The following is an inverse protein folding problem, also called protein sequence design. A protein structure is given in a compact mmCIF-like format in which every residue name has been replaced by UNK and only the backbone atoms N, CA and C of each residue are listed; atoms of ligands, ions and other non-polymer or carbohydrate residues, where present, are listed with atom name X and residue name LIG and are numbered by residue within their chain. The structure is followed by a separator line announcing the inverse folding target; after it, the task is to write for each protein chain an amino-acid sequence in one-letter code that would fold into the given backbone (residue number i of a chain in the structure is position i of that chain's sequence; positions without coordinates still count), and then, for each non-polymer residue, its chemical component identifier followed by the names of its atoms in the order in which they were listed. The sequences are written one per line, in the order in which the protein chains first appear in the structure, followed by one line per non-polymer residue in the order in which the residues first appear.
data_IF_968916689486
#
_entry.id   IF_968916689486
#
_cell.length_a   1.000
_cell.length_b   1.000
_cell.length_c   1.000
_cell.angle_alpha   90.00
_cell.angle_beta   90.00
_cell.angle_gamma   90.00
#
_symmetry.space_group_name_H-M   'P 1'
#
loop_
_entity.id
_entity.type
_entity.pdbx_description
1 polymer ?
#
# COMPACT_ATOMS: atom_id res chain seq x y z
N UNK A 1 -43.38 28.64 25.56
CA UNK A 1 -41.89 28.98 25.86
C UNK A 1 -41.04 27.69 25.26
N UNK A 2 -41.26 27.97 23.97
CA UNK A 2 -40.64 26.69 22.84
C UNK A 2 -39.07 27.19 22.46
N UNK A 3 -38.12 26.51 22.98
CA UNK A 3 -36.72 26.92 22.30
C UNK A 3 -36.27 26.14 20.80
N UNK A 4 -36.62 26.57 19.71
CA UNK A 4 -36.02 26.27 18.68
C UNK A 4 -34.69 25.92 18.40
N UNK A 5 -33.47 25.40 18.61
CA UNK A 5 -32.36 25.57 18.56
C UNK A 5 -31.89 25.32 16.89
N UNK A 6 -31.22 26.32 16.40
CA UNK A 6 -30.92 26.32 15.01
C UNK A 6 -29.21 25.92 15.08
N UNK A 7 -29.50 24.43 14.31
CA UNK A 7 -28.25 23.92 13.68
C UNK A 7 -27.86 24.91 12.70
N UNK A 8 -26.71 25.48 12.91
CA UNK A 8 -26.09 26.12 11.55
C UNK A 8 -24.94 25.03 11.21
N UNK A 9 -25.56 24.31 9.81
CA UNK A 9 -25.15 23.58 8.85
C UNK A 9 -23.15 24.54 8.47
N UNK A 10 -22.61 24.07 8.46
CA UNK A 10 -21.32 24.26 7.81
C UNK A 10 -20.74 23.58 6.29
N UNK A 11 -21.72 24.12 5.14
CA UNK A 11 -21.26 23.32 3.98
C UNK A 11 -19.66 24.02 3.38
N UNK A 12 -18.86 22.73 3.52
CA UNK A 12 -17.64 22.86 2.80
C UNK A 12 -17.36 23.14 1.47
N UNK A 13 -17.46 24.05 1.11
CA UNK A 13 -17.29 24.04 -0.04
C UNK A 13 -16.03 23.92 -1.01
N UNK A 14 -15.90 22.40 -1.39
CA UNK A 14 -15.23 21.89 -2.40
C UNK A 14 -15.30 22.46 -3.73
N UNK A 15 -14.10 23.72 -3.56
CA UNK A 15 -13.87 23.99 -5.14
C UNK A 15 -13.56 23.07 -5.76
N UNK A 16 -14.74 22.41 -7.39
CA UNK A 16 -13.63 21.56 -8.07
C UNK A 16 -13.16 22.62 -9.11
N UNK A 17 -11.25 22.25 -8.32
CA UNK A 17 -10.78 22.99 -9.29
C UNK A 17 -10.14 21.73 -10.35
N UNK A 18 -10.47 21.96 -11.65
CA UNK A 18 -10.22 21.33 -12.79
C UNK A 18 -8.91 20.89 -12.71
N UNK A 19 -8.46 19.82 -13.98
CA UNK A 19 -7.35 19.15 -13.86
C UNK A 19 -5.95 20.39 -14.22
N UNK A 20 -4.88 20.65 -13.71
CA UNK A 20 -4.07 21.24 -13.76
C UNK A 20 -3.88 21.43 -15.02
N UNK A 21 -3.81 22.42 -16.29
CA UNK A 21 -3.32 22.22 -17.24
C UNK A 21 -2.49 22.13 -17.76
N UNK A 22 -1.61 20.83 -17.07
CA UNK A 22 -0.16 20.37 -17.85
C UNK A 22 -0.24 20.19 -19.22
N UNK A 23 0.92 20.39 -19.56
CA UNK A 23 0.61 20.88 -21.09
C UNK A 23 0.55 19.91 -22.08
N UNK A 24 -0.63 19.59 -22.47
CA UNK A 24 -1.15 18.51 -22.98
C UNK A 24 -0.10 17.47 -24.02
N UNK A 25 0.08 16.22 -23.33
CA UNK A 25 0.77 15.14 -24.19
C UNK A 25 -0.28 15.05 -25.49
N UNK A 26 -0.12 15.09 -26.59
CA UNK A 26 -0.43 15.16 -28.32
C UNK A 26 -1.47 14.29 -28.19
N UNK A 27 -2.23 14.64 -29.32
CA UNK A 27 -3.49 13.90 -29.45
C UNK A 27 -3.24 12.06 -29.42
N UNK A 28 -1.97 11.88 -29.91
CA UNK A 28 -1.72 10.37 -29.35
C UNK A 28 -1.49 9.99 -28.30
N UNK A 29 -1.82 10.07 -27.54
CA UNK A 29 -1.98 10.05 -25.70
C UNK A 29 -3.38 9.56 -25.57
N UNK A 30 -4.25 9.84 -26.41
CA UNK A 30 -5.54 8.82 -25.82
C UNK A 30 -5.25 7.56 -26.27
N UNK A 31 -4.04 6.97 -26.85
CA UNK A 31 -3.61 5.50 -26.51
C UNK A 31 -3.66 5.77 -24.80
N UNK A 32 -4.64 4.84 -24.42
CA UNK A 32 -4.22 4.31 -22.82
C UNK A 32 -3.00 3.56 -22.79
N UNK A 33 -1.94 4.27 -22.30
CA UNK A 33 -0.47 3.61 -21.24
C UNK A 33 -0.77 2.83 -20.72
N UNK A 34 -0.63 1.86 -20.74
CA UNK A 34 0.05 0.78 -19.76
C UNK A 34 0.28 1.51 -18.38
N UNK A 35 -0.13 1.14 -16.94
CA UNK A 35 -0.05 1.56 -16.01
C UNK A 35 1.05 0.43 -15.44
N UNK A 36 2.62 0.12 -14.78
CA UNK A 36 2.94 -0.64 -14.20
C UNK A 36 2.87 0.17 -12.18
N UNK A 37 2.36 -0.30 -11.58
CA UNK A 37 2.72 0.13 -9.82
C UNK A 37 3.32 -0.81 -9.76
N UNK A 38 4.44 0.08 -8.67
CA UNK A 38 5.54 -0.47 -7.74
C UNK A 38 5.25 -0.09 -6.28
N UNK A 39 5.06 -1.26 -5.37
CA UNK A 39 4.74 -0.86 -4.13
C UNK A 39 6.32 -0.66 -3.72
N UNK A 40 6.05 0.04 -1.80
CA UNK A 40 6.96 0.55 -1.23
C UNK A 40 7.98 -0.62 0.08
N UNK A 41 9.13 -0.02 0.71
CA UNK A 41 9.51 -1.02 1.28
C UNK A 41 9.08 -2.13 2.04
N UNK A 42 9.14 -3.37 2.31
CA UNK A 42 8.15 -4.33 2.87
C UNK A 42 6.61 -4.53 1.90
N UNK A 43 6.26 -3.93 1.46
CA UNK A 43 4.59 -4.06 1.07
C UNK A 43 4.49 -4.56 0.06
N UNK A 44 3.79 -5.11 -0.56
CA UNK A 44 3.02 -5.96 -2.27
C UNK A 44 2.47 -5.26 -3.27
N UNK A 45 2.32 -5.99 -3.99
CA UNK A 45 1.41 -5.59 -5.34
C UNK A 45 0.00 -5.12 -4.72
N UNK A 46 -0.32 -5.64 -3.50
CA UNK A 46 -1.86 -5.62 -2.82
C UNK A 46 -2.33 -4.02 -2.12
N UNK A 47 -1.30 -3.70 -2.01
CA UNK A 47 -1.57 -2.17 -2.02
C UNK A 47 -1.98 -1.51 -2.71
N UNK A 48 -2.03 -1.55 -3.77
CA UNK A 48 -2.46 -1.38 -5.20
C UNK A 48 -3.87 -1.24 -5.71
N UNK A 49 -5.00 -1.65 -4.82
CA UNK A 49 -5.91 -2.53 -5.02
C UNK A 49 -7.24 -1.39 -5.14
N UNK A 50 -7.17 -0.39 -4.31
CA UNK A 50 -8.03 0.76 -4.63
C UNK A 50 -7.66 1.38 -5.71
N UNK A 51 -6.53 1.79 -6.06
CA UNK A 51 -6.24 2.41 -6.90
C UNK A 51 -6.54 1.97 -8.50
N UNK A 52 -6.23 0.76 -8.52
CA UNK A 52 -6.94 -0.61 -10.21
C UNK A 52 -8.11 0.11 -9.71
N UNK A 53 -9.14 -0.70 -8.62
CA UNK A 53 -10.31 -0.28 -8.87
C UNK A 53 -10.85 1.10 -9.79
N UNK A 54 -10.35 2.06 -8.97
CA UNK A 54 -10.88 3.28 -9.69
C UNK A 54 -10.03 3.61 -10.63
N UNK A 55 -9.15 2.85 -11.07
CA UNK A 55 -9.06 3.44 -12.91
C UNK A 55 -9.96 2.74 -13.41
N UNK A 56 -10.16 1.43 -13.29
CA UNK A 56 -11.48 0.69 -13.79
C UNK A 56 -12.39 1.42 -13.83
N UNK A 57 -13.19 1.85 -12.48
CA UNK A 57 -14.16 2.54 -12.60
C UNK A 57 -14.52 3.78 -13.65
N UNK A 58 -13.34 4.12 -13.35
CA UNK A 58 -13.16 5.36 -14.57
C UNK A 58 -13.13 4.97 -16.13
N UNK A 59 -13.26 3.71 -16.22
CA UNK A 59 -13.15 3.50 -18.24
C UNK A 59 -11.47 2.99 -18.68
N UNK A 60 -10.76 2.66 -17.65
CA UNK A 60 -9.36 2.45 -18.16
C UNK A 60 -9.19 0.99 -18.39
N UNK A 61 -8.38 0.20 -19.26
CA UNK A 61 -8.80 -1.12 -19.37
C UNK A 61 -7.96 -1.74 -18.54
N UNK A 62 -8.74 -2.51 -18.25
CA UNK A 62 -8.04 -3.64 -16.70
C UNK A 62 -6.64 -4.69 -17.34
N UNK A 63 -7.09 -4.92 -18.88
CA UNK A 63 -5.44 -5.12 -19.40
C UNK A 63 -4.32 -4.56 -19.59
N UNK A 64 -4.20 -3.21 -19.22
CA UNK A 64 -3.51 -2.44 -18.97
C UNK A 64 -2.60 -1.67 -17.99
N UNK A 65 -3.76 -2.32 -16.63
CA UNK A 65 -3.06 -2.04 -15.28
C UNK A 65 -2.38 -2.96 -14.93
N UNK A 66 -1.25 -3.21 -14.48
CA UNK A 66 -0.19 -4.03 -13.93
C UNK A 66 0.33 -3.30 -12.35
N UNK A 67 0.33 -4.72 -11.49
CA UNK A 67 1.31 -3.95 -10.09
C UNK A 67 2.18 -5.34 -10.12
N UNK A 68 3.76 -4.90 -9.82
CA UNK A 68 4.64 -5.54 -9.32
C UNK A 68 5.22 -5.92 -7.86
N UNK A 69 5.29 -7.73 -7.96
CA UNK A 69 5.44 -8.04 -6.18
C UNK A 69 7.07 -8.20 -6.82
N UNK A 70 8.23 -7.27 -5.68
CA UNK A 70 9.85 -7.55 -5.23
C UNK A 70 9.85 -8.70 -4.71
N UNK A 71 10.84 -9.98 -5.10
CA UNK A 71 10.68 -11.00 -4.28
C UNK A 71 11.24 -10.71 -2.92
N UNK A 72 12.31 -9.35 -2.83
CA UNK A 72 13.15 -9.10 -1.16
C UNK A 72 12.15 -7.61 -0.81
N UNK A 73 10.93 -7.24 -0.70
CA UNK A 73 10.80 -6.21 -0.82
C UNK A 73 11.18 -5.04 0.21
N UNK A 74 12.22 -5.60 1.11
CA UNK A 74 12.49 -5.16 2.27
C UNK A 74 14.22 -5.00 1.55
N UNK A 75 14.45 -3.52 2.24
CA UNK A 75 15.56 -2.79 1.77
C UNK A 75 17.05 -3.86 2.85
N UNK A 76 17.99 -3.65 2.54
CA UNK A 76 19.39 -4.36 3.26
C UNK A 76 19.42 -2.49 4.58
N UNK A 77 19.82 -3.29 5.26
CA UNK A 77 20.52 -1.79 6.19
C UNK A 77 21.80 -1.26 5.70
N UNK A 78 22.12 -1.72 5.16
CA UNK A 78 23.29 -1.44 3.92
C UNK A 78 23.88 -2.17 3.08
N UNK A 79 24.10 -1.07 1.89
CA UNK A 79 23.54 -1.31 0.70
C UNK A 79 24.69 -2.39 -0.02
N UNK A 80 25.88 -2.31 0.79
CA UNK A 80 27.60 -3.21 0.27
C UNK A 80 27.25 -4.44 1.52
N UNK A 81 26.35 -4.80 2.35
CA UNK A 81 26.60 -5.92 2.77
C UNK A 81 25.13 -6.69 2.86
N UNK A 82 25.60 -7.66 2.17
CA UNK A 82 24.37 -8.72 1.58
C UNK A 82 23.91 -9.19 3.02
N UNK A 83 22.32 -8.87 2.98
CA UNK A 83 21.80 -9.27 4.08
C UNK A 83 20.49 -10.47 3.70
N UNK A 84 19.98 -11.41 3.90
CA UNK A 84 19.09 -12.73 3.59
C UNK A 84 17.52 -11.95 3.75
N UNK A 85 17.25 -12.63 2.15
CA UNK A 85 15.66 -11.67 1.99
C UNK A 85 15.50 -10.40 2.68
N UNK A 86 16.53 -9.44 1.83
CA UNK A 86 16.76 -7.96 1.55
C UNK A 86 17.01 -7.56 0.34
N UNK A 87 16.82 -6.58 -0.70
CA UNK A 87 17.22 -6.37 -1.68
C UNK A 87 18.00 -5.09 -1.68
N UNK A 88 19.12 -5.05 -3.00
CA UNK A 88 20.06 -3.97 -3.17
C UNK A 88 18.92 -3.11 -3.70
N UNK A 89 19.44 -2.15 -3.96
CA UNK A 89 19.05 -1.21 -5.07
C UNK A 89 19.08 -1.84 -6.71
N UNK A 90 20.36 -2.73 -6.85
CA UNK A 90 20.30 -3.28 -8.02
C UNK A 90 18.95 -4.41 -8.42
N UNK A 91 19.04 -4.89 -7.12
CA UNK A 91 18.24 -6.01 -7.07
C UNK A 91 16.68 -5.50 -7.53
N UNK A 92 16.33 -4.83 -7.03
CA UNK A 92 14.92 -4.09 -7.24
C UNK A 92 15.40 -3.62 -8.79
N UNK A 93 15.88 -2.78 -8.84
CA UNK A 93 16.35 -2.03 -10.45
C UNK A 93 15.94 -3.00 -11.82
N UNK A 94 16.12 -4.36 -11.30
CA UNK A 94 16.50 -5.55 -12.42
C UNK A 94 15.09 -5.95 -12.36
N UNK A 95 14.73 -5.99 -11.29
CA UNK A 95 13.09 -6.78 -11.32
C UNK A 95 12.17 -5.56 -11.52
N UNK A 96 12.50 -4.70 -11.52
CA UNK A 96 11.51 -3.70 -12.24
C UNK A 96 11.74 -3.50 -13.72
N UNK A 97 13.04 -3.95 -14.09
CA UNK A 97 13.11 -3.38 -15.57
C UNK A 97 12.26 -5.24 -16.84
N UNK A 98 12.64 -5.73 -15.60
CA UNK A 98 12.25 -7.38 -16.19
C UNK A 98 10.72 -7.30 -16.26
N UNK A 99 10.26 -6.24 -15.33
CA UNK A 99 8.34 -6.26 -14.96
C UNK A 99 7.94 -5.24 -15.99
N UNK A 100 8.87 -4.22 -16.40
CA UNK A 100 8.68 -3.09 -18.05
C UNK A 100 8.75 -4.27 -19.03
N UNK A 101 9.68 -4.91 -18.99
CA UNK A 101 10.00 -5.25 -20.23
C UNK A 101 8.54 -6.24 -20.71
N UNK A 102 7.86 -7.33 -19.54
CA UNK A 102 6.91 -7.98 -19.70
C UNK A 102 5.62 -6.95 -20.12
N UNK A 103 5.31 -6.42 -19.45
CA UNK A 103 4.47 -5.22 -19.55
C UNK A 103 4.46 -4.62 -20.87
N UNK A 104 4.99 -4.23 -21.36
CA UNK A 104 5.54 -3.67 -23.11
C UNK A 104 5.23 -5.17 -23.81
N UNK A 105 6.17 -6.12 -23.55
CA UNK A 105 5.58 -7.19 -24.73
C UNK A 105 4.19 -7.66 -24.71
N UNK A 106 3.45 -7.77 -23.10
CA UNK A 106 2.52 -7.98 -23.24
C UNK A 106 1.30 -7.23 -23.52
N UNK A 107 1.13 -5.76 -23.73
CA UNK A 107 0.61 -4.98 -24.06
C UNK A 107 0.83 -4.59 -25.34
N UNK A 108 2.12 -4.73 -25.95
CA UNK A 108 2.28 -4.59 -27.54
C UNK A 108 2.40 -2.78 -27.90
N UNK A 109 2.56 -1.77 -26.78
CA UNK A 109 3.08 -0.26 -26.11
C UNK A 109 4.19 -0.18 -26.07
N UNK A 110 5.17 0.60 -26.72
CA UNK A 110 6.85 1.31 -26.57
C UNK A 110 6.63 2.28 -25.19
N UNK A 111 5.75 2.73 -25.12
CA UNK A 111 6.13 3.04 -23.67
C UNK A 111 4.77 2.58 -22.43
N UNK A 112 5.19 3.36 -21.33
CA UNK A 112 4.45 2.89 -20.38
C UNK A 112 4.39 3.85 -19.19
N UNK A 113 3.52 4.07 -17.84
CA UNK A 113 3.46 4.70 -16.82
C UNK A 113 3.87 3.92 -15.97
N UNK A 114 4.65 4.47 -14.88
CA UNK A 114 5.20 3.87 -13.58
C UNK A 114 4.70 4.68 -12.35
N UNK A 115 4.40 4.12 -11.64
CA UNK A 115 3.59 4.40 -10.53
C UNK A 115 3.93 4.05 -9.03
N UNK A 116 4.77 5.00 -8.56
CA UNK A 116 6.04 4.06 -7.17
C UNK A 116 4.85 5.07 -5.64
N UNK A 117 5.10 3.97 -4.92
CA UNK A 117 4.85 4.36 -3.44
C UNK A 117 6.06 4.31 -2.96
N UNK A 118 6.82 5.11 -1.78
CA UNK A 118 7.49 5.01 -0.79
C UNK A 118 9.13 4.76 -1.37
N UNK A 119 9.77 4.03 -0.89
CA UNK A 119 10.82 3.25 -1.56
C UNK A 119 10.81 2.50 -2.85
N UNK A 120 9.30 2.34 -3.79
CA UNK A 120 9.19 1.73 -4.74
C UNK A 120 9.70 2.87 -5.87
N UNK A 121 9.66 4.27 -5.51
CA UNK A 121 10.06 5.31 -6.50
C UNK A 121 11.31 5.39 -6.78
N UNK A 122 12.55 4.66 -5.85
CA UNK A 122 13.73 4.13 -6.44
C UNK A 122 13.59 3.97 -7.49
N UNK A 123 13.51 2.15 -7.28
CA UNK A 123 13.92 1.38 -8.90
C UNK A 123 13.42 2.48 -9.99
N UNK A 124 12.43 2.73 -9.76
CA UNK A 124 11.45 4.09 -11.30
C UNK A 124 12.85 4.81 -11.46
N UNK A 125 13.22 5.76 -10.44
CA UNK A 125 14.45 6.63 -10.48
C UNK A 125 15.56 6.29 -11.84
N UNK A 126 16.12 4.98 -10.28
CA UNK A 126 16.84 4.07 -11.44
C UNK A 126 17.03 3.97 -12.43
N UNK A 127 15.75 3.23 -12.49
CA UNK A 127 15.91 2.64 -14.09
C UNK A 127 15.74 3.48 -15.54
N UNK A 128 14.96 5.04 -15.16
CA UNK A 128 15.24 5.87 -16.00
C UNK A 128 16.44 6.27 -16.37
N UNK A 129 16.85 6.32 -14.94
CA UNK A 129 18.68 7.22 -15.47
C UNK A 129 19.70 6.37 -16.18
N UNK A 130 19.58 4.86 -16.31
CA UNK A 130 20.59 4.18 -16.76
C UNK A 130 20.52 2.63 -17.68
N UNK A 131 18.81 2.00 -17.74
CA UNK A 131 18.67 1.02 -18.88
C UNK A 131 18.08 1.94 -19.42
N UNK A 132 16.62 1.22 -20.09
CA UNK A 132 16.41 1.84 -21.30
C UNK A 132 14.79 2.76 -20.79
N UNK A 133 14.81 3.18 -19.67
CA UNK A 133 13.67 3.70 -19.05
C UNK A 133 13.63 4.99 -19.37
N UNK A 134 14.80 6.12 -20.01
CA UNK A 134 13.88 7.28 -20.93
C UNK A 134 13.24 7.04 -22.11
N UNK A 135 13.66 5.68 -22.95
CA UNK A 135 13.22 5.27 -23.82
C UNK A 135 11.46 4.63 -23.71
N UNK A 136 11.29 3.91 -22.64
CA UNK A 136 9.70 2.98 -22.16
C UNK A 136 9.04 4.15 -21.50
N UNK A 137 10.13 4.42 -20.70
CA UNK A 137 8.89 6.06 -19.56
C UNK A 137 8.06 6.87 -20.42
N UNK A 138 6.98 7.19 -19.95
CA UNK A 138 6.22 8.21 -20.58
C UNK A 138 5.92 9.11 -19.38
N UNK A 139 5.75 8.53 -18.36
CA UNK A 139 5.36 9.34 -16.96
C UNK A 139 5.82 8.80 -15.90
N UNK A 140 6.42 9.20 -14.97
CA UNK A 140 6.83 9.06 -13.43
C UNK A 140 5.74 9.47 -12.66
N UNK A 141 5.14 8.71 -11.66
CA UNK A 141 4.73 9.43 -10.62
C UNK A 141 4.62 8.71 -9.23
N UNK A 142 5.57 9.57 -8.35
CA UNK A 142 5.66 9.15 -6.80
C UNK A 142 5.18 9.45 -6.13
N UNK A 143 4.13 9.02 -5.50
CA UNK A 143 3.77 9.01 -3.79
C UNK A 143 4.99 8.98 -2.71
N UNK A 144 4.96 9.81 -1.93
CA UNK A 144 5.99 9.85 -0.69
C UNK A 144 7.04 9.09 -1.35
N UNK A 145 7.60 8.73 -2.14
CA UNK A 145 8.99 8.66 -2.45
C UNK A 145 10.43 9.29 -1.68
N UNK A 146 11.06 8.82 -0.55
CA UNK A 146 11.70 9.69 0.03
C UNK A 146 13.03 10.15 -0.80
N UNK A 147 12.87 10.82 -2.02
CA UNK A 147 13.45 10.92 -2.84
C UNK A 147 14.85 11.82 -2.50
N UNK A 148 14.89 13.03 -1.76
CA UNK A 148 16.07 13.13 -0.75
C UNK A 148 16.60 12.51 0.86
N UNK A 149 16.47 10.99 0.80
CA UNK A 149 16.44 10.16 1.67
C UNK A 149 14.90 10.23 3.28
N UNK A 150 15.52 9.61 3.92
CA UNK A 150 14.58 9.69 5.46
C UNK A 150 15.90 10.40 6.17
N UNK A 151 16.97 10.58 6.15
CA UNK A 151 17.56 11.35 6.88
C UNK A 151 18.77 11.73 5.88
N UNK A 152 19.46 12.47 5.98
CA UNK A 152 20.73 13.28 5.25
C UNK A 152 22.15 13.57 5.77
N UNK A 153 22.55 12.25 6.25
CA UNK A 153 23.82 12.59 7.30
C UNK A 153 24.92 11.93 6.71
N UNK A 154 26.74 12.67 6.32
CA UNK A 154 27.35 12.08 5.48
C UNK A 154 28.30 11.17 6.47
N UNK A 155 28.08 11.30 7.45
CA UNK A 155 29.01 10.24 8.67
C UNK A 155 28.29 9.14 9.45
N UNK A 156 27.03 8.93 9.17
CA UNK A 156 26.52 8.16 9.40
C UNK A 156 25.55 6.94 8.69
N UNK A 157 25.84 5.79 8.87
CA UNK A 157 24.81 4.40 7.75
C UNK A 157 25.29 5.22 5.73
N UNK A 158 26.21 5.56 5.76
CA UNK A 158 26.61 6.19 4.42
C UNK A 158 26.06 5.16 2.98
N UNK A 159 26.73 3.81 3.07
CA UNK A 159 25.88 2.78 2.56
C UNK A 159 23.90 2.72 2.27
N UNK A 160 23.34 3.40 3.51
CA UNK A 160 21.95 2.62 3.03
C UNK A 160 21.10 3.80 2.30
N UNK A 161 20.81 2.91 1.34
CA UNK A 161 19.73 3.33 0.45
C UNK A 161 18.78 5.05 0.74
N UNK A 162 18.76 4.74 1.94
CA UNK A 162 18.18 5.91 2.63
C UNK A 162 18.30 7.38 2.82
N UNK A 163 19.69 7.34 3.08
CA UNK A 163 20.84 8.42 3.15
C UNK A 163 20.93 9.55 2.47
N UNK A 164 20.31 10.93 2.31
CA UNK A 164 20.23 11.85 0.87
C UNK A 164 21.88 12.03 0.72
N UNK A 165 22.48 11.87 1.57
CA UNK A 165 24.09 12.12 1.56
C UNK A 165 24.56 10.83 1.54
N UNK A 166 23.99 9.60 1.24
CA UNK A 166 24.73 8.41 0.58
C UNK A 166 24.95 8.66 -1.26
N UNK A 167 25.86 7.67 -1.41
CA UNK A 167 26.18 7.59 -2.94
C UNK A 167 24.98 7.59 -3.69
N UNK A 168 23.93 6.62 -3.74
CA UNK A 168 22.88 6.07 -4.40
C UNK A 168 21.83 7.67 -4.55
N UNK A 169 21.23 8.16 -3.43
CA UNK A 169 20.21 9.09 -3.75
C UNK A 169 21.47 10.80 -4.00
N UNK A 170 22.74 10.80 -3.56
CA UNK A 170 23.42 11.52 -4.26
C UNK A 170 23.99 11.35 -5.49
N UNK A 171 23.80 10.26 -6.65
CA UNK A 171 23.84 10.01 -8.16
C UNK A 171 22.33 9.84 -8.64
N UNK A 172 21.33 9.48 -8.33
CA UNK A 172 19.98 10.10 -8.64
C UNK A 172 19.82 11.42 -8.46
N UNK A 173 20.33 12.05 -8.14
CA UNK A 173 19.39 13.43 -7.42
C UNK A 173 20.79 14.58 -8.58
N UNK A 174 21.52 13.68 -9.12
CA UNK A 174 22.60 14.68 -9.63
C UNK A 174 23.25 14.69 -11.28
N UNK A 175 23.08 14.86 -12.44
CA UNK A 175 23.13 16.69 -12.12
C UNK A 175 21.99 17.24 -12.01
N UNK A 176 21.03 16.28 -12.21
CA UNK A 176 19.67 16.82 -12.28
C UNK A 176 18.89 15.85 -11.75
N UNK A 177 17.60 16.39 -10.73
CA UNK A 177 16.54 15.38 -10.34
C UNK A 177 15.59 14.42 -11.05
N UNK A 178 15.62 14.81 -11.98
CA UNK A 178 14.54 14.48 -13.25
C UNK A 178 15.07 14.13 -14.20
N UNK A 179 14.82 13.52 -15.51
CA UNK A 179 15.71 12.83 -16.66
C UNK A 179 14.89 13.67 -17.64
N UNK A 180 15.81 13.95 -18.84
CA UNK A 180 14.65 14.49 -19.89
C UNK A 180 14.21 13.39 -20.58
N UNK A 181 12.68 13.96 -21.76
CA UNK A 181 11.93 13.39 -22.26
C UNK A 181 10.75 12.09 -20.94
N UNK A 182 11.09 12.41 -20.13
CA UNK A 182 10.13 11.89 -18.81
C UNK A 182 9.22 12.68 -18.19
N UNK A 183 7.96 12.69 -17.72
CA UNK A 183 7.36 13.88 -17.52
C UNK A 183 7.56 13.05 -15.83
N UNK A 184 7.80 13.90 -15.03
CA UNK A 184 7.76 13.30 -13.93
C UNK A 184 6.61 14.34 -12.63
N UNK A 185 6.14 13.38 -11.69
CA UNK A 185 4.80 14.35 -10.65
C UNK A 185 5.61 13.36 -9.83
N UNK A 186 5.51 14.46 -8.81
CA UNK A 186 5.76 13.86 -6.98
C UNK A 186 4.19 14.00 -6.54
N UNK A 187 3.92 13.25 -5.46
CA UNK A 187 2.64 13.40 -4.72
C UNK A 187 3.10 13.75 -3.35
N UNK A 188 2.96 14.42 -2.95
CA UNK A 188 3.66 14.52 -1.11
C UNK A 188 3.06 14.71 -0.12
N UNK A 189 2.85 14.45 1.04
CA UNK A 189 2.19 15.21 2.28
C UNK A 189 2.24 16.60 2.44
N UNK A 190 1.50 17.74 3.60
CA UNK A 190 2.12 18.94 3.57
C UNK A 190 2.92 18.59 4.89
N UNK A 191 2.63 17.94 6.02
CA UNK A 191 3.17 17.47 7.15
C UNK A 191 3.52 16.25 7.77
N UNK A 192 2.36 15.28 7.22
CA UNK A 192 2.44 13.95 8.11
C UNK A 192 2.65 12.78 7.14
N UNK A 193 4.17 12.94 6.69
CA UNK A 193 4.96 12.00 6.38
C UNK A 193 5.66 11.24 7.27
N UNK A 194 5.66 10.42 7.92
CA UNK A 194 6.32 10.38 8.91
C UNK A 194 8.31 10.24 8.36
N UNK A 195 8.24 9.99 7.34
CA UNK A 195 9.88 9.76 6.85
C UNK A 195 10.31 11.08 6.22
N UNK A 196 9.56 12.30 5.91
CA UNK A 196 9.51 13.65 5.60
C UNK A 196 9.50 14.19 6.79
N UNK A 197 10.26 14.28 7.92
CA UNK A 197 10.69 15.07 9.12
C UNK A 197 11.72 15.62 9.27
N UNK A 198 11.62 16.71 10.13
CA UNK A 198 12.92 17.51 10.15
C UNK A 198 13.53 16.48 11.01
N UNK A 199 13.26 16.15 12.72
CA UNK A 199 13.83 14.97 13.33
C UNK A 199 13.41 13.35 13.09
N UNK A 200 14.45 12.53 13.95
CA UNK A 200 14.66 11.40 13.68
C UNK A 200 13.62 10.51 14.62
N UNK A 201 12.25 11.71 15.29
CA UNK A 201 11.19 10.43 15.97
C UNK A 201 10.87 9.47 15.09
N UNK A 202 10.88 9.60 14.17
CA UNK A 202 10.31 7.92 13.42
C UNK A 202 10.66 7.70 12.39
N UNK A 203 11.99 7.64 12.75
CA UNK A 203 13.14 6.50 12.55
C UNK A 203 14.13 5.94 13.82
N UNK A 204 13.60 6.17 14.90
CA UNK A 204 14.06 5.97 16.40
C UNK A 204 15.40 6.55 16.77
N UNK A 205 15.67 8.15 16.20
CA UNK A 205 16.46 8.94 17.02
C UNK A 205 15.39 9.86 17.05
N UNK A 206 14.21 10.58 18.32
CA UNK A 206 14.12 11.52 18.23
C UNK A 206 13.94 12.78 18.37
N UNK A 207 15.56 13.05 18.58
CA UNK A 207 16.53 14.22 19.19
C UNK A 207 17.28 14.98 18.02
N UNK A 208 17.51 13.76 17.15
CA UNK A 208 18.86 13.90 16.04
C UNK A 208 17.92 14.47 14.89
N UNK A 209 18.48 15.98 14.30
CA UNK A 209 17.74 16.37 13.13
C UNK A 209 18.29 15.27 11.96
N UNK A 210 17.41 14.96 10.94
CA UNK A 210 17.40 13.98 9.53
C UNK A 210 17.97 15.19 8.87
N UNK A 211 17.70 16.32 8.80
CA UNK A 211 17.86 17.18 7.91
C UNK A 211 17.27 17.18 6.17
N UNK A 212 15.95 16.73 6.70
CA UNK A 212 15.12 16.50 5.93
C UNK A 212 13.81 17.03 6.17
N UNK A 213 13.18 18.29 5.20
CA UNK A 213 11.67 18.75 5.58
C UNK A 213 10.84 17.94 4.90
N UNK A 214 9.86 18.54 5.17
CA UNK A 214 8.50 17.84 4.44
C UNK A 214 7.97 18.08 2.75
N UNK A 215 9.07 18.50 2.55
CA UNK A 215 9.41 18.89 1.13
C UNK A 215 9.98 17.75 0.73
N UNK A 216 11.53 17.21 1.34
CA UNK A 216 12.03 16.18 1.31
C UNK A 216 11.52 15.43 0.18
N UNK A 217 10.25 14.66 -0.60
CA UNK A 217 9.46 14.12 -1.55
C UNK A 217 10.06 14.55 -2.56
N UNK A 218 9.68 16.12 -2.67
CA UNK A 218 9.68 16.94 -4.01
C UNK A 218 10.81 16.37 -5.02
N UNK A 219 10.69 16.93 -6.07
CA UNK A 219 11.80 16.61 -7.43
C UNK A 219 12.25 17.77 -7.84
N UNK A 220 12.87 18.29 -7.81
CA UNK A 220 13.37 19.74 -8.95
C UNK A 220 13.23 19.07 -10.48
N UNK A 221 11.99 19.88 -10.97
CA UNK A 221 12.11 19.58 -12.34
C UNK A 221 10.47 18.37 -12.77
N UNK A 222 9.57 18.31 -11.67
CA UNK A 222 8.66 17.96 -11.12
C UNK A 222 7.57 18.45 -11.40
N UNK A 223 6.45 18.13 -11.69
CA UNK A 223 5.35 18.85 -11.23
C UNK A 223 4.89 18.04 -9.45
N UNK A 224 5.22 19.23 -8.37
CA UNK A 224 5.46 18.65 -7.18
C UNK A 224 4.20 19.06 -6.63
N UNK A 225 2.93 17.96 -6.46
CA UNK A 225 1.83 18.05 -6.04
C UNK A 225 1.69 17.97 -4.02
N UNK A 226 1.11 18.87 -3.36
CA UNK A 226 1.11 18.57 -1.93
C UNK A 226 -0.59 18.44 -1.84
N UNK A 227 -0.87 16.81 -1.04
CA UNK A 227 -2.04 16.76 -0.63
C UNK A 227 -2.37 17.06 0.95
N UNK A 228 -3.00 17.82 1.55
CA UNK A 228 -2.99 18.44 2.86
C UNK A 228 -3.58 17.32 3.64
N UNK A 229 -2.79 16.69 4.61
CA UNK A 229 -3.70 16.19 6.08
C UNK A 229 -3.26 14.64 5.49
N UNK A 230 -3.06 14.18 4.28
CA UNK A 230 -2.59 12.95 4.06
C UNK A 230 -1.16 12.87 4.71
N UNK A 231 -1.08 11.22 4.93
CA UNK A 231 -0.15 10.66 5.60
C UNK A 231 0.91 9.84 4.13
N UNK A 232 2.10 9.00 4.90
CA UNK A 232 3.20 8.72 4.08
C UNK A 232 2.62 8.03 2.93
N UNK A 233 1.64 6.82 3.47
CA UNK A 233 0.97 6.04 2.40
C UNK A 233 0.23 6.36 1.90
N UNK A 234 -1.08 7.37 2.36
CA UNK A 234 -1.74 7.89 1.31
C UNK A 234 -1.78 8.86 0.41
N UNK A 235 -0.52 9.22 0.32
CA UNK A 235 -0.10 10.28 -0.70
C UNK A 235 -0.08 9.38 -1.86
N UNK A 236 -0.15 7.96 -1.98
CA UNK A 236 0.33 6.77 -3.05
C UNK A 236 -1.61 6.63 -3.51
N UNK A 237 -1.86 6.21 -2.24
CA UNK A 237 -3.44 5.22 -2.07
C UNK A 237 -5.05 6.13 -2.12
N UNK A 238 -4.09 6.96 -1.12
CA UNK A 238 -5.75 7.92 -0.91
C UNK A 238 -6.58 8.38 -2.24
N UNK A 239 -7.88 8.07 -2.62
CA UNK A 239 -8.82 8.66 -3.13
C UNK A 239 -8.65 10.27 -3.90
N UNK A 240 -7.69 10.70 -3.33
CA UNK A 240 -7.18 12.33 -3.82
C UNK A 240 -6.02 12.14 -4.38
N UNK A 241 -4.51 11.31 -3.86
CA UNK A 241 -3.56 10.90 -4.97
C UNK A 241 -4.31 10.45 -6.38
N UNK A 242 -4.94 9.65 -5.98
CA UNK A 242 -5.51 8.95 -7.59
C UNK A 242 -6.07 9.83 -8.51
N UNK A 243 -6.95 10.88 -7.61
CA UNK A 243 -7.61 11.95 -8.54
C UNK A 243 -6.32 12.35 -9.78
N UNK A 244 -5.17 13.28 -8.73
CA UNK A 244 -3.97 13.79 -9.70
C UNK A 244 -2.99 12.69 -9.90
N UNK A 245 -2.93 11.40 -9.81
CA UNK A 245 -2.97 10.46 -11.29
C UNK A 245 -3.35 9.98 -12.30
N UNK A 246 -4.37 10.04 -12.14
CA UNK A 246 -5.70 9.59 -13.09
C UNK A 246 -5.42 11.25 -14.38
N UNK A 247 -5.40 12.62 -13.42
CA UNK A 247 -5.75 13.67 -14.35
C UNK A 247 -4.23 13.52 -15.22
N UNK A 248 -3.08 13.07 -14.75
CA UNK A 248 -1.96 13.21 -15.34
C UNK A 248 -1.74 12.15 -16.56
N UNK A 249 -2.27 10.84 -16.22
CA UNK A 249 -2.45 9.70 -17.04
C UNK A 249 -3.69 9.93 -17.92
N UNK A 250 -4.59 10.47 -17.93
CA UNK A 250 -6.09 10.73 -18.65
C UNK A 250 -5.93 11.94 -19.49
N UNK A 251 -5.65 12.89 -18.82
CA UNK A 251 -5.70 14.17 -19.12
C UNK A 251 -7.10 14.75 -18.82
N UNK A 252 -7.87 14.48 -18.37
CA UNK A 252 -9.30 14.88 -18.17
C UNK A 252 -9.62 14.17 -15.67
N UNK A 253 -10.34 14.55 -15.74
CA UNK A 253 -10.78 14.35 -14.51
C UNK A 253 -11.53 12.85 -13.95
N UNK A 254 -11.15 12.58 -13.39
CA UNK A 254 -12.20 10.94 -13.26
C UNK A 254 -13.69 11.31 -12.77
N UNK A 255 -14.67 10.62 -13.22
CA UNK A 255 -15.92 10.56 -13.41
C UNK A 255 -16.50 10.02 -11.92
N UNK A 256 -15.09 9.80 -11.09
CA UNK A 256 -15.47 8.91 -9.70
C UNK A 256 -14.35 8.94 -9.40
N UNK A 257 -14.45 8.67 -7.71
CA UNK A 257 -13.01 8.79 -6.97
C UNK A 257 -13.29 7.47 -5.92
N UNK A 258 -14.25 6.95 -5.98
CA UNK A 258 -14.72 5.89 -5.47
C UNK A 258 -15.31 4.54 -6.39
N UNK A 259 -14.61 3.19 -6.07
CA UNK A 259 -14.91 2.15 -6.68
C UNK A 259 -16.06 2.30 -7.12
N UNK A 260 -16.76 1.51 -8.07
CA UNK A 260 -17.68 1.56 -8.91
C UNK A 260 -18.13 -0.22 -8.35
N UNK A 261 -18.99 -0.65 -7.93
CA UNK A 261 -19.19 -1.84 -7.57
C UNK A 261 -19.81 -3.19 -8.97
N UNK A 262 -19.00 -4.00 -9.04
CA UNK A 262 -19.39 -5.12 -10.26
C UNK A 262 -20.14 -6.42 -8.98
N UNK A 263 -21.31 -7.48 -10.16
CA UNK A 263 -21.92 -8.17 -8.59
C UNK A 263 -20.90 -9.64 -8.22
N UNK A 264 -20.27 -9.58 -9.61
CA UNK A 264 -19.21 -11.35 -9.57
C UNK A 264 -17.69 -10.43 -9.57
N UNK A 265 -17.06 -10.28 -8.72
CA UNK A 265 -15.58 -10.08 -8.67
C UNK A 265 -14.51 -11.41 -8.33
N UNK A 266 -13.64 -11.26 -9.30
CA UNK A 266 -12.84 -12.36 -9.68
C UNK A 266 -11.37 -11.85 -8.46
N UNK A 267 -11.63 -12.60 -7.60
CA UNK A 267 -10.76 -12.38 -6.63
C UNK A 267 -9.55 -13.31 -6.52
N UNK A 268 -7.91 -13.08 -6.94
CA UNK A 268 -6.57 -14.20 -7.20
C UNK A 268 -5.23 -13.17 -6.43
N UNK A 269 -4.32 -14.18 -6.27
CA UNK A 269 -3.42 -13.98 -5.73
C UNK A 269 -2.11 -14.90 -5.39
N UNK A 270 -1.56 -14.61 -4.73
CA UNK A 270 -0.42 -15.28 -3.90
C UNK A 270 -0.61 -15.56 -2.39
N UNK A 271 -0.04 -16.62 -2.23
CA UNK A 271 -0.03 -16.75 -0.96
C UNK A 271 2.01 -16.34 -0.83
N UNK A 272 1.93 -15.84 0.28
CA UNK A 272 3.69 -15.72 0.99
C UNK A 272 3.54 -15.93 2.42
N UNK A 273 5.21 -15.37 2.50
CA UNK A 273 5.66 -15.65 3.59
C UNK A 273 6.07 -14.16 4.47
N UNK A 274 7.35 -14.85 5.44
CA UNK A 274 8.20 -14.04 6.28
C UNK A 274 9.11 -14.89 6.29
N UNK A 275 10.00 -14.51 6.28
CA UNK A 275 11.80 -15.52 6.04
C UNK A 275 13.04 -14.69 6.81
N UNK A 276 13.47 -15.38 7.88
CA UNK A 276 15.10 -14.41 8.56
C UNK A 276 14.67 -12.58 8.49
N UNK A 277 13.32 -12.60 9.67
CA UNK A 277 13.10 -10.97 9.94
C UNK A 277 12.73 -10.22 9.02
N UNK A 278 12.07 -10.82 8.02
CA UNK A 278 11.86 -9.66 6.75
C UNK A 278 10.30 -10.48 5.99
N UNK A 279 9.25 -9.78 5.48
CA UNK A 279 8.38 -10.49 5.02
C UNK A 279 9.13 -10.50 3.36
N UNK A 280 8.48 -11.45 2.54
CA UNK A 280 8.73 -11.78 1.37
C UNK A 280 7.65 -11.76 0.49
N UNK A 281 7.78 -11.74 -0.74
CA UNK A 281 6.57 -11.89 -1.74
C UNK A 281 7.40 -13.11 -3.10
N UNK A 282 7.59 -14.22 -2.43
CA UNK A 282 8.16 -15.22 -2.45
C UNK A 282 6.90 -16.31 -2.45
N UNK A 283 6.36 -16.90 -4.13
CA UNK A 283 5.21 -18.00 -3.38
C UNK A 283 5.84 -19.04 -2.35
N UNK A 284 4.78 -19.01 -1.83
CA UNK A 284 4.53 -20.05 -0.46
C UNK A 284 3.89 -21.18 -0.93
N UNK A 285 4.20 -22.40 -1.49
CA UNK A 285 3.46 -23.66 -1.71
C UNK A 285 3.00 -24.57 -0.70
N UNK A 286 2.28 -25.67 -0.85
CA UNK A 286 1.34 -26.30 0.01
C UNK A 286 0.56 -25.56 1.11
N UNK A 287 0.26 -24.10 1.28
CA UNK A 287 -0.28 -23.10 1.73
C UNK A 287 -2.13 -23.53 1.38
N UNK A 288 -2.84 -23.91 2.16
CA UNK A 288 -4.66 -23.74 2.15
C UNK A 288 -5.16 -23.19 2.52
N UNK A 289 -5.64 -22.10 1.54
CA UNK A 289 -6.88 -21.09 1.53
C UNK A 289 -8.15 -21.70 1.39
N UNK A 290 -8.86 -21.55 2.22
CA UNK A 290 -10.47 -21.56 2.72
C UNK A 290 -11.07 -20.46 2.85
N UNK A 291 -12.07 -20.06 2.35
CA UNK A 291 -12.81 -18.42 2.55
C UNK A 291 -14.21 -19.28 2.61
N UNK A 292 -14.93 -18.27 3.95
CA UNK A 292 -15.94 -18.27 4.42
C UNK A 292 -16.55 -17.09 3.79
N UNK A 293 -18.15 -17.11 3.86
CA UNK A 293 -18.99 -15.73 3.86
C UNK A 293 -19.53 -15.63 5.20
N UNK A 294 -18.92 -14.36 5.57
CA UNK A 294 -19.49 -13.94 7.19
C UNK A 294 -20.63 -13.10 7.75
N UNK A 295 -21.23 -12.90 8.63
CA UNK A 295 -21.94 -12.05 8.49
C UNK A 295 -21.66 -11.16 9.12
N UNK A 296 -21.87 -9.65 8.86
CA UNK A 296 -20.87 -8.83 9.01
C UNK A 296 -21.16 -8.28 10.72
N UNK A 297 -22.14 -8.50 11.38
CA UNK A 297 -22.07 -7.70 12.43
C UNK A 297 -21.80 -9.27 13.50
N UNK A 298 -21.35 -10.35 13.38
CA UNK A 298 -21.26 -11.13 14.40
C UNK A 298 -20.10 -12.12 13.48
N UNK A 299 -19.57 -11.98 12.90
CA UNK A 299 -18.64 -12.40 12.46
C UNK A 299 -18.46 -13.86 12.18
N UNK A 300 -20.09 -14.50 12.33
CA UNK A 300 -20.28 -16.11 12.42
C UNK A 300 -20.06 -16.52 10.55
N UNK A 301 -19.48 -17.74 10.40
CA UNK A 301 -19.66 -18.26 8.94
C UNK A 301 -21.27 -18.31 8.75
N UNK A 302 -21.72 -17.92 7.57
CA UNK A 302 -23.12 -18.05 7.19
C UNK A 302 -23.30 -19.64 6.26
N UNK A 303 -22.09 -20.43 6.39
CA UNK A 303 -22.39 -21.85 5.87
C UNK A 303 -21.29 -22.76 5.86
N UNK A 304 -20.76 -23.97 4.72
CA UNK A 304 -19.70 -24.01 4.80
C UNK A 304 -18.94 -23.21 3.37
N UNK A 305 -17.66 -23.46 3.32
CA UNK A 305 -16.55 -22.32 2.73
C UNK A 305 -17.25 -22.88 1.44
N UNK A 306 -17.07 -21.31 1.04
CA UNK A 306 -17.35 -20.95 -0.52
C UNK A 306 -16.21 -20.95 -1.80
N UNK A 307 -14.95 -20.96 -0.93
CA UNK A 307 -13.65 -21.46 -1.97
C UNK A 307 -12.73 -22.05 -0.90
N UNK A 308 -11.98 -23.19 -1.58
CA UNK A 308 -11.11 -23.35 -0.79
C UNK A 308 -9.77 -24.56 -1.57
N UNK A 309 -9.17 -23.68 -1.90
CA UNK A 309 -7.61 -23.93 -2.76
C UNK A 309 -6.20 -24.41 -1.79
N UNK A 310 -5.52 -25.17 -2.26
CA UNK A 310 -3.89 -25.65 -1.62
C UNK A 310 -3.32 -25.21 -2.77
N UNK A 311 -1.94 -24.17 -2.80
CA UNK A 311 -1.11 -23.80 -3.71
C UNK A 311 -0.55 -24.80 -4.29
N UNK A 312 -0.16 -24.65 -5.32
CA UNK A 312 1.01 -24.83 -5.88
C UNK A 312 2.87 -24.11 -5.92
N UNK A 313 3.74 -25.00 -6.15
CA UNK A 313 4.64 -24.38 -6.06
C UNK A 313 4.77 -22.85 -7.11
N UNK A 314 3.83 -22.20 -7.35
CA UNK A 314 3.44 -21.10 -7.76
C UNK A 314 2.69 -19.89 -7.02
N UNK A 315 2.53 -20.50 -5.63
CA UNK A 315 1.85 -20.22 -4.64
C UNK A 315 0.52 -19.35 -4.57
N UNK A 316 -0.26 -19.62 -5.89
CA UNK A 316 -1.42 -19.10 -6.49
C UNK A 316 -2.78 -19.76 -5.97
N UNK A 317 -3.59 -18.86 -5.33
CA UNK A 317 -4.83 -19.64 -4.45
C UNK A 317 -6.27 -19.11 -5.22
N UNK A 318 -6.10 -18.46 -5.90
CA UNK A 318 -7.09 -17.89 -7.17
C UNK A 318 -7.61 -18.49 -8.13
N UNK A 319 -8.54 -18.06 -9.23
CA UNK A 319 -9.22 -17.64 -9.13
C UNK A 319 -10.54 -17.38 -8.64
N UNK A 320 -11.02 -16.95 -7.59
CA UNK A 320 -12.29 -17.46 -6.76
C UNK A 320 -13.15 -16.08 -6.94
N UNK A 321 -14.56 -16.61 -7.67
CA UNK A 321 -15.30 -15.58 -8.16
C UNK A 321 -16.41 -15.06 -7.18
N UNK A 322 -16.05 -14.07 -6.66
CA UNK A 322 -16.86 -13.51 -5.18
C UNK A 322 -18.04 -13.06 -5.14
N UNK A 323 -19.18 -12.50 -4.25
CA UNK A 323 -20.18 -11.76 -4.24
C UNK A 323 -19.53 -10.45 -3.83
N UNK A 324 -19.61 -9.31 -4.50
CA UNK A 324 -19.22 -8.11 -4.44
C UNK A 324 -19.95 -7.08 -3.10
N UNK A 325 -20.92 -7.81 -2.23
CA UNK A 325 -21.76 -7.48 -1.45
C UNK A 325 -21.45 -8.14 0.15
N UNK A 326 -20.80 -9.31 -0.28
CA UNK A 326 -20.47 -10.04 0.65
C UNK A 326 -19.22 -9.60 1.53
N UNK A 327 -19.34 -9.83 3.45
CA UNK A 327 -17.80 -10.04 3.84
C UNK A 327 -17.60 -11.21 3.90
N UNK A 328 -15.90 -11.27 4.11
CA UNK A 328 -15.54 -12.89 4.24
C UNK A 328 -14.31 -13.03 4.95
N UNK A 329 -14.11 -14.02 5.45
CA UNK A 329 -12.92 -14.84 6.07
C UNK A 329 -12.46 -15.34 5.77
N UNK A 330 -10.74 -14.94 4.81
CA UNK A 330 -9.88 -15.93 4.38
C UNK A 330 -9.12 -16.55 5.49
N UNK A 331 -9.19 -17.92 5.44
CA UNK A 331 -8.31 -19.10 6.53
C UNK A 331 -7.34 -19.35 5.87
N UNK A 332 -5.99 -19.24 6.14
CA UNK A 332 -4.36 -19.39 5.71
C UNK A 332 -3.92 -20.15 6.49
N UNK A 333 -3.24 -21.32 6.36
CA UNK A 333 -2.92 -22.54 6.67
C UNK A 333 -1.79 -22.93 5.87
N UNK A 334 -0.41 -22.93 6.53
CA UNK A 334 0.79 -23.69 5.64
C UNK A 334 1.54 -24.10 7.03
N UNK A 335 2.78 -25.06 6.61
CA UNK A 335 3.76 -25.19 7.73
C UNK A 335 4.70 -24.40 8.17
N UNK A 336 4.60 -23.96 9.44
CA UNK A 336 5.76 -23.30 10.31
C UNK A 336 4.99 -21.34 10.25
N UNK A 337 3.83 -21.60 9.43
CA UNK A 337 2.91 -20.18 10.19
C UNK A 337 2.07 -20.93 10.97
N UNK A 338 1.38 -19.74 11.88
CA UNK A 338 -0.15 -19.66 12.60
C UNK A 338 -1.39 -20.07 11.15
N UNK A 339 -2.40 -20.70 11.71
CA UNK A 339 -3.20 -20.34 11.02
C UNK A 339 -3.93 -18.96 10.67
N UNK A 340 -4.01 -18.03 9.97
CA UNK A 340 -4.21 -16.78 9.46
C UNK A 340 -5.67 -16.39 9.28
N UNK A 341 -6.52 -15.94 10.10
CA UNK A 341 -8.10 -15.52 9.86
C UNK A 341 -7.69 -14.66 9.53
N UNK A 342 -7.99 -13.90 8.22
CA UNK A 342 -8.13 -12.31 7.98
C UNK A 342 -9.48 -12.02 7.37
N UNK A 343 -10.69 -11.28 7.89
CA UNK A 343 -11.77 -10.94 7.46
C UNK A 343 -11.72 -9.70 7.25
N UNK A 344 -12.16 -9.39 6.19
CA UNK A 344 -12.50 -8.23 4.70
C UNK A 344 -13.94 -7.43 4.85
N UNK A 345 -14.06 -6.38 4.31
CA UNK A 345 -14.84 -5.54 3.67
C UNK A 345 -15.16 -6.23 2.51
N UNK A 346 -16.47 -6.13 1.95
CA UNK A 346 -17.08 -6.73 0.75
C UNK A 346 -15.81 -6.11 -0.23
N UNK A 347 -15.62 -6.79 -1.28
CA UNK A 347 -14.81 -6.51 -2.56
C UNK A 347 -15.53 -5.41 -3.71
N UNK A 348 -15.56 -4.42 -3.87
CA UNK A 348 -16.74 -4.25 -4.98
C UNK A 348 -15.90 -4.47 -6.53
N UNK A 349 -15.16 -5.25 -6.33
CA UNK A 349 -14.38 -4.88 -8.10
C UNK A 349 -13.39 -6.26 -8.17
N UNK A 350 -12.71 -7.23 -9.34
CA UNK A 350 -11.79 -7.78 -9.57
C UNK A 350 -10.71 -7.27 -8.77
N UNK A 351 -9.70 -8.55 -8.45
CA UNK A 351 -8.65 -7.84 -7.67
C UNK A 351 -7.55 -9.33 -7.95
N UNK A 352 -6.40 -9.19 -8.76
CA UNK A 352 -5.51 -10.37 -9.64
C UNK A 352 -4.19 -10.50 -8.49
N UNK A 353 -3.62 -9.31 -7.61
CA UNK A 353 -3.08 -9.32 -6.57
C UNK A 353 -3.20 -9.64 -4.86
N UNK A 354 -4.04 -9.76 -4.63
CA UNK A 354 -4.97 -10.01 -3.49
C UNK A 354 -3.55 -10.94 -2.76
N UNK A 355 -2.52 -10.37 -2.54
CA UNK A 355 -1.48 -11.31 -1.83
C UNK A 355 -2.23 -11.19 -0.08
N UNK A 356 -1.78 -12.67 0.09
CA UNK A 356 -2.30 -13.30 1.70
C UNK A 356 -0.78 -13.51 2.35
N UNK A 357 -0.63 -12.65 2.89
CA UNK A 357 1.00 -12.72 3.37
C UNK A 357 0.79 -13.62 4.99
N UNK A 358 1.74 -14.85 5.15
CA UNK A 358 1.60 -15.12 6.27
C UNK A 358 2.84 -14.37 6.99
N UNK A 359 2.74 -14.47 8.37
CA UNK A 359 3.71 -13.78 9.40
C UNK A 359 3.62 -14.39 10.32
N UNK A 360 4.70 -15.29 11.11
CA UNK A 360 4.86 -15.08 12.73
C UNK A 360 4.12 -14.65 13.71
N UNK A 361 3.83 -15.06 14.87
CA UNK A 361 3.50 -14.65 16.02
C UNK A 361 4.43 -13.51 17.01
N UNK A 362 3.67 -12.52 17.18
CA UNK A 362 4.96 -11.45 17.44
C UNK A 362 4.72 -11.47 18.83
N UNK A 363 6.06 -11.83 19.55
CA UNK A 363 6.55 -12.36 20.45
C UNK A 363 6.24 -11.60 22.01
N UNK A 364 5.66 -10.51 21.63
CA UNK A 364 5.13 -9.30 22.45
C UNK A 364 3.17 -10.05 23.12
N UNK A 365 2.44 -10.60 21.96
CA UNK A 365 1.40 -11.21 22.39
C UNK A 365 1.56 -12.98 22.57
N UNK A 366 2.86 -13.45 23.09
CA UNK A 366 3.01 -15.15 23.03
C UNK A 366 2.14 -15.41 23.95
N UNK A 367 1.94 -14.92 25.33
CA UNK A 367 1.12 -14.75 26.46
C UNK A 367 -0.60 -14.48 26.65
N UNK A 368 -1.08 -14.03 25.45
CA UNK A 368 -2.20 -13.68 24.93
C UNK A 368 -3.36 -15.13 24.98
N UNK A 369 -4.38 -15.19 25.68
CA UNK A 369 -5.27 -16.06 25.25
C UNK A 369 -6.17 -16.41 23.69
N UNK A 370 -6.04 -14.93 23.18
CA UNK A 370 -6.38 -14.79 21.42
C UNK A 370 -5.74 -12.94 21.49
N UNK A 371 -5.44 -13.19 20.00
CA UNK A 371 -5.46 -11.61 19.55
C UNK A 371 -5.81 -11.50 18.39
N UNK A 372 -6.47 -10.16 18.11
CA UNK A 372 -7.17 -9.50 17.05
C UNK A 372 -6.47 -8.17 17.03
N UNK A 373 -6.09 -7.73 15.07
CA UNK A 373 -4.71 -7.16 14.78
C UNK A 373 -5.97 -6.46 13.78
N UNK A 374 -6.10 -5.11 13.76
CA UNK A 374 -7.35 -4.31 12.53
C UNK A 374 -5.77 -3.35 11.72
N UNK A 375 -5.72 -4.00 10.72
CA UNK A 375 -5.12 -3.65 9.87
C UNK A 375 -5.52 -2.37 8.69
N UNK A 376 -4.63 -1.54 8.45
CA UNK A 376 -4.71 -0.43 7.19
C UNK A 376 -4.06 -0.56 6.46
N UNK A 377 -3.87 -1.24 5.29
CA UNK A 377 -3.21 -1.53 4.57
C UNK A 377 -2.23 0.12 4.03
N UNK A 378 -2.98 0.98 3.36
CA UNK A 378 -3.37 2.08 2.69
C UNK A 378 -3.11 3.39 3.36
N UNK A 379 -2.68 2.78 4.81
CA UNK A 379 -2.80 4.68 5.58
C UNK A 379 -2.04 4.66 6.84
N UNK A 380 -2.18 5.15 7.49
CA UNK A 380 -1.43 5.27 8.89
C UNK A 380 -2.56 5.66 10.33
N UNK A 381 -2.67 5.11 10.90
CA UNK A 381 -3.66 5.79 12.17
C UNK A 381 -2.64 6.98 13.15
N UNK A 382 -3.54 7.85 13.39
CA UNK A 382 -3.15 8.80 14.65
C UNK A 382 -4.52 9.07 15.17
N UNK A 383 -3.86 9.23 16.73
CA UNK A 383 -4.96 10.13 17.58
C UNK A 383 -5.57 11.73 17.56
N UNK A 384 -6.62 11.61 16.79
CA UNK A 384 -7.66 12.84 16.65
C UNK A 384 -7.41 13.44 15.27
N UNK A 385 -6.96 12.21 14.65
CA UNK A 385 -7.35 12.14 13.05
C UNK A 385 -8.25 10.84 12.69
N UNK A 386 -8.14 9.91 13.06
CA UNK A 386 -8.10 8.43 12.80
C UNK A 386 -9.25 8.26 13.93
N UNK A 387 -10.56 7.60 13.65
CA UNK A 387 -11.49 7.06 14.48
C UNK A 387 -11.18 5.50 14.53
N UNK A 388 -10.41 4.76 15.18
CA UNK A 388 -9.70 2.97 15.74
C UNK A 388 -10.04 2.47 16.57
N UNK A 389 -11.27 1.19 16.83
CA UNK A 389 -11.09 0.79 17.95
C UNK A 389 -11.27 -1.04 17.80
N UNK A 390 -11.16 -1.56 18.61
CA UNK A 390 -11.26 -3.18 18.63
C UNK A 390 -12.02 -3.29 20.22
N UNK A 391 -13.25 -3.78 19.89
CA UNK A 391 -14.42 -4.21 20.83
C UNK A 391 -14.74 -2.83 21.58
N UNK A 392 -14.66 -1.91 21.02
CA UNK A 392 -15.25 -1.03 21.31
C UNK A 392 -14.21 -0.09 21.86
N UNK A 393 -12.88 -0.23 21.96
CA UNK A 393 -11.51 0.14 23.09
C UNK A 393 -10.77 0.77 21.92
N UNK A 394 -10.21 1.81 21.89
CA UNK A 394 -8.56 2.22 21.23
C UNK A 394 -7.75 1.36 21.39
N UNK A 395 -7.04 0.73 20.68
CA UNK A 395 -6.12 0.08 21.27
C UNK A 395 -5.04 0.81 21.61
N UNK A 396 -3.56 0.45 22.40
CA UNK A 396 -2.31 1.22 22.84
C UNK A 396 -1.59 1.15 21.43
N UNK A 397 -0.47 1.85 21.17
CA UNK A 397 0.66 1.92 20.24
C UNK A 397 0.54 2.88 19.21
N UNK A 398 -0.85 3.81 19.30
CA UNK A 398 -0.92 4.79 18.53
C UNK A 398 -0.55 6.11 19.10
N UNK A 399 0.29 6.97 18.49
CA UNK A 399 0.17 8.72 19.16
C UNK A 399 -0.44 9.26 18.26
N UNK A 400 -0.94 10.74 19.10
CA UNK A 400 -1.54 11.53 18.37
C UNK A 400 -0.27 12.60 17.28
N UNK A 401 -0.86 13.24 16.35
CA UNK A 401 0.46 13.82 15.47
C UNK A 401 0.46 13.54 14.35
N UNK A 402 1.87 13.18 13.53
CA UNK A 402 2.17 12.14 12.30
C UNK A 402 1.78 10.75 12.14
N UNK A 403 0.58 10.50 12.14
CA UNK A 403 0.42 8.89 11.93
C UNK A 403 1.85 8.14 11.26
N UNK A 404 1.65 7.43 11.79
CA UNK A 404 3.36 6.32 12.05
C UNK A 404 2.87 4.51 12.11
N UNK A 405 1.39 4.15 12.38
CA UNK A 405 1.31 2.43 12.34
C UNK A 405 0.48 2.46 11.17
N UNK A 406 -0.16 1.33 10.70
CA UNK A 406 -0.60 0.87 9.55
C UNK A 406 -1.60 -0.33 10.64
N UNK A 407 -1.11 -0.59 11.47
CA UNK A 407 -2.04 -1.75 12.31
C UNK A 407 -1.48 -1.42 13.91
N UNK A 408 -2.38 -1.95 14.87
CA UNK A 408 -2.97 -2.40 16.05
C UNK A 408 -3.28 -3.56 16.08
N UNK A 409 -2.85 -3.98 17.08
CA UNK A 409 -3.70 -5.37 17.96
C UNK A 409 -3.62 -5.15 19.64
N UNK A 410 -4.65 -5.96 19.88
CA UNK A 410 -5.51 -6.17 20.74
C UNK A 410 -5.18 -7.60 21.14
N UNK A 411 -5.04 -8.03 22.64
CA UNK A 411 -4.91 -9.18 23.16
C UNK A 411 -6.40 -9.27 24.14
N UNK A 412 -6.87 -10.47 24.04
CA UNK A 412 -8.18 -11.21 24.64
C UNK A 412 -7.34 -11.96 25.61
N UNK A 413 -8.38 -12.26 27.12
CA UNK A 413 -8.00 -13.74 28.04
C UNK A 413 -8.47 -14.44 26.98
N UNK A 414 -7.92 -15.80 27.69
CA UNK A 414 -7.97 -17.31 27.27
C UNK A 414 -9.81 -17.29 27.58
N UNK A 415 -10.44 -17.57 26.65
CA UNK A 415 -11.92 -18.30 26.61
C UNK A 415 -12.65 -18.60 25.42
N UNK A 416 -13.86 -18.53 25.55
CA UNK A 416 -14.60 -19.40 24.20
C UNK A 416 -14.48 -18.15 23.18
N UNK A 417 -14.48 -18.84 21.95
CA UNK A 417 -14.75 -17.84 20.97
C UNK A 417 -15.87 -16.79 21.29
N UNK A 418 -15.59 -15.35 20.57
CA UNK A 418 -16.39 -14.51 20.57
C UNK A 418 -16.29 -13.55 19.37
N UNK A 419 -18.00 -12.90 19.41
CA UNK A 419 -17.22 -11.70 18.40
C UNK A 419 -16.80 -10.29 18.55
N UNK A 420 -15.89 -10.04 17.76
CA UNK A 420 -14.88 -9.07 18.33
C UNK A 420 -15.64 -7.59 17.10
N UNK A 421 -16.41 -6.53 17.48
CA UNK A 421 -16.81 -5.64 16.31
C UNK A 421 -15.32 -4.46 16.34
N UNK A 422 -15.16 -4.48 15.28
CA UNK A 422 -13.58 -3.91 14.71
C UNK A 422 -14.29 -2.60 14.07
N UNK A 423 -13.44 -1.27 13.98
CA UNK A 423 -14.47 -0.03 13.26
C UNK A 423 -12.76 0.59 12.71
N UNK A 424 -12.39 1.17 12.02
CA UNK A 424 -11.66 1.85 11.17
C UNK A 424 -12.51 3.08 10.40
N UNK A 425 -12.57 4.06 11.12
CA UNK A 425 -13.51 5.45 10.15
C UNK A 425 -14.93 5.23 10.24
N UNK A 426 -14.61 5.07 8.80
CA UNK A 426 -15.89 4.87 8.22
C UNK A 426 -16.70 3.30 8.17
N UNK A 427 -15.31 2.67 8.18
CA UNK A 427 -15.73 1.36 7.77
C UNK A 427 -15.94 0.10 9.10
N UNK A 428 -16.51 -0.52 8.96
CA UNK A 428 -16.80 -1.69 10.52
C UNK A 428 -17.14 -2.58 9.52
N UNK A 429 -16.78 -3.83 10.72
CA UNK A 429 -16.31 -5.17 10.28
C UNK A 429 -16.70 -6.18 11.74
N UNK A 430 -16.74 -7.18 11.90
CA UNK A 430 -17.00 -7.85 13.30
C UNK A 430 -16.16 -9.39 12.77
N UNK A 431 -14.82 -9.49 13.91
CA UNK A 431 -14.17 -10.75 13.73
C UNK A 431 -14.82 -11.55 14.83
N UNK A 432 -14.18 -12.63 14.19
CA UNK A 432 -13.93 -13.90 15.46
C UNK A 432 -12.77 -14.10 16.54
N UNK A 433 -12.55 -13.99 18.00
CA UNK A 433 -11.44 -14.48 18.60
C UNK A 433 -11.38 -16.13 18.10
N UNK A 434 -10.05 -16.49 17.97
CA UNK A 434 -9.37 -17.72 17.60
C UNK A 434 -8.82 -18.04 18.67
N UNK A 435 -8.11 -19.20 19.38
CA UNK A 435 -7.47 -19.66 20.52
C UNK A 435 -5.96 -19.48 20.04
N UNK A 436 -5.03 -18.32 20.56
CA UNK A 436 -3.52 -18.26 20.34
C UNK A 436 -2.85 -19.24 20.67
N UNK A 437 -3.03 -20.13 21.70
CA UNK A 437 -2.56 -21.38 22.55
C UNK A 437 -2.59 -22.47 21.02
N UNK A 438 -4.00 -22.65 20.34
CA UNK A 438 -3.56 -23.49 19.55
C UNK A 438 -3.15 -23.21 17.61
N UNK A 439 -2.40 -21.97 18.23
CA UNK A 439 -1.59 -21.30 16.79
C UNK A 439 -2.55 -20.36 15.40
N UNK A 440 -3.31 -19.61 16.31
CA UNK A 440 -4.55 -18.99 15.42
C UNK A 440 -4.31 -17.67 15.68
N UNK A 441 -4.14 -16.77 14.69
CA UNK A 441 -4.20 -15.32 14.72
C UNK A 441 -5.09 -14.61 13.81
N UNK A 442 -5.56 -13.78 14.44
CA UNK A 442 -7.03 -12.46 13.38
C UNK A 442 -6.41 -11.49 13.05
N UNK A 443 -7.06 -11.20 11.76
CA UNK A 443 -7.05 -9.76 11.33
C UNK A 443 -8.14 -9.04 11.04
N UNK A 444 -8.85 -8.24 11.11
CA UNK A 444 -9.81 -7.45 10.66
C UNK A 444 -9.01 -6.52 9.46
N UNK A 445 -9.08 -6.70 8.38
CA UNK A 445 -8.18 -6.07 7.49
C UNK A 445 -9.49 -5.24 6.59
N UNK A 446 -9.15 -3.97 6.80
CA UNK A 446 -9.45 -2.41 5.79
C UNK A 446 -9.36 -2.44 4.26
N UNK A 447 -10.15 -1.86 3.46
CA UNK A 447 -10.02 -1.23 2.62
C UNK A 447 -9.55 -0.09 2.30
N UNK A 448 -10.18 1.24 3.16
CA UNK A 448 -10.20 2.58 2.90
C UNK A 448 -9.46 3.19 3.58
#
# INVERSE_FOLDING_TARGET
MRLRLVLSAVAALCAVVGCPSWAAPSEAVQAELPILFVHGNGDSAALWETDIWRFESNGYDPALLSAIDFPHPTARAAEDVPEPNRSSVADERTALAAAVDRVLAETGRSKLVLVGSSRGGYPIRDYIRHDRGRATVALAILGGTPNHGVFALPFYKRSNEFNGDGPFLEGLNQPAETDPGVHFMTLRSDRNDKFAQPTGRYIGFPYVPTFIGHDGPALAGADNIVLPGLDHREVAFHRLAFREIYCVVAGHEPTTLDPVPIDHPVLDGMVSGFENGAPTNLPLGEATVTVYAVDPKTGLRLGAPVWQQTTGADGHWGPFTADGTVYYEFVVTAPGYPTTHIFRTPFPRSFRYLDLRLAPVDPAYAKAGAIVTLTRPRGYLAHGRDRFTIDGTEPPGVESGVPAVDSVTRAFEAGPARSVPVTLNGEHLTVRTFPLGEGHVVFAEFHY
#
